data_IF_784320882813
#
_entry.id   IF_784320882813
#
_cell.length_a   1.000
_cell.length_b   1.000
_cell.length_c   1.000
_cell.angle_alpha   90.00
_cell.angle_beta   90.00
_cell.angle_gamma   90.00
#
_symmetry.space_group_name_H-M   'P 1'
#
loop_
_entity.id
_entity.type
_entity.pdbx_description
1 polymer ?
#
# COMPACT_ATOMS: atom_id res chain seq x y z
N UNK A 1 17.22 2.48 -1.07
CA UNK A 1 16.32 2.79 -0.24
C UNK A 1 16.05 2.53 0.87
N UNK A 2 15.62 3.38 2.48
CA UNK A 2 15.99 2.79 3.69
C UNK A 2 14.28 2.71 4.09
N UNK A 3 13.89 3.86 3.81
CA UNK A 3 11.99 3.67 3.89
C UNK A 3 11.34 4.59 3.06
N UNK A 4 10.05 4.18 3.56
CA UNK A 4 9.00 4.58 2.91
C UNK A 4 7.74 4.58 3.26
N UNK A 5 7.71 6.21 2.87
CA UNK A 5 6.51 6.36 3.70
C UNK A 5 5.07 6.64 3.12
N UNK A 6 4.16 6.18 3.36
CA UNK A 6 3.35 5.39 2.56
C UNK A 6 1.70 5.84 2.77
N UNK A 7 0.77 6.77 1.91
CA UNK A 7 -0.72 7.05 2.32
C UNK A 7 -1.40 6.67 0.84
N UNK A 8 -2.61 6.44 1.57
CA UNK A 8 -3.58 5.86 0.35
C UNK A 8 -4.92 6.64 0.55
N UNK A 9 -5.49 6.64 -0.68
CA UNK A 9 -6.79 6.71 -0.72
C UNK A 9 -7.44 5.82 -1.52
N UNK A 10 -8.54 5.43 -1.35
CA UNK A 10 -9.40 4.00 -1.62
C UNK A 10 -10.54 4.14 -1.46
N UNK A 11 -11.49 3.22 -1.97
CA UNK A 11 -13.03 3.00 -2.27
C UNK A 11 -13.55 1.57 -2.28
N UNK A 12 -14.56 1.64 -1.41
CA UNK A 12 -14.78 0.09 -1.30
C UNK A 12 -16.82 -0.01 -1.42
N UNK A 13 -17.53 -0.71 -1.51
CA UNK A 13 -18.88 -0.80 -1.57
C UNK A 13 -19.27 -0.89 0.00
N UNK A 14 -18.26 -1.50 0.34
CA UNK A 14 -18.66 -1.62 2.15
C UNK A 14 -18.34 -0.40 2.91
N UNK A 15 -19.07 -0.51 4.26
CA UNK A 15 -18.67 0.34 4.87
C UNK A 15 -17.60 -0.07 6.05
N UNK A 16 -16.25 0.82 6.22
CA UNK A 16 -15.79 0.46 6.90
C UNK A 16 -15.91 0.56 8.33
N UNK A 17 -16.56 1.71 8.37
CA UNK A 17 -16.65 1.81 10.11
C UNK A 17 -18.02 0.68 10.71
N UNK A 18 -18.35 0.22 9.80
CA UNK A 18 -19.19 -1.33 10.35
C UNK A 18 -18.80 -2.77 9.37
N UNK A 19 -18.12 -2.45 8.90
CA UNK A 19 -17.40 -4.12 8.91
C UNK A 19 -16.19 -3.96 9.02
N UNK A 20 -15.13 -3.31 9.10
CA UNK A 20 -13.79 -3.75 9.66
C UNK A 20 -13.01 -3.39 8.45
N UNK A 21 -11.25 -2.99 8.50
CA UNK A 21 -10.74 -2.87 6.88
C UNK A 21 -10.53 -4.37 6.38
N UNK A 22 -10.95 -5.54 7.07
CA UNK A 22 -10.74 -6.38 6.16
C UNK A 22 -11.66 -7.15 5.48
N UNK A 23 -12.79 -6.68 5.76
CA UNK A 23 -13.99 -6.58 5.04
C UNK A 23 -14.40 -5.79 3.77
N UNK A 24 -13.57 -4.47 3.95
CA UNK A 24 -13.77 -3.47 3.11
C UNK A 24 -12.91 -3.61 1.89
N UNK A 25 -11.75 -4.24 2.52
CA UNK A 25 -10.71 -4.77 1.49
C UNK A 25 -11.48 -5.92 0.69
N UNK A 26 -11.94 -6.86 1.30
CA UNK A 26 -12.71 -7.78 0.51
C UNK A 26 -13.86 -7.74 -0.69
N UNK A 27 -13.61 -6.08 -0.39
CA UNK A 27 -15.09 -6.13 -1.86
C UNK A 27 -14.66 -6.36 -3.07
N UNK A 28 -15.79 -6.73 -4.04
CA UNK A 28 -15.45 -6.72 -5.46
C UNK A 28 -14.77 -5.71 -6.03
N UNK A 29 -15.27 -4.40 -5.53
CA UNK A 29 -15.66 -3.31 -6.02
C UNK A 29 -13.94 -2.34 -5.17
N UNK A 30 -13.35 -3.12 -4.43
CA UNK A 30 -12.53 -2.19 -3.77
C UNK A 30 -11.21 -1.71 -5.10
N UNK A 31 -10.90 -0.71 -4.61
CA UNK A 31 -9.54 0.13 -5.31
C UNK A 31 -9.30 0.84 -4.75
N UNK A 32 -7.32 0.98 -4.93
CA UNK A 32 -7.16 2.18 -4.66
C UNK A 32 -6.56 3.28 -5.74
N UNK A 33 -7.68 4.37 -5.60
CA UNK A 33 -7.42 5.51 -5.90
C UNK A 33 -6.48 6.23 -6.38
N UNK A 34 -5.26 6.52 -5.28
CA UNK A 34 -4.35 7.50 -4.85
C UNK A 34 -3.36 6.27 -4.53
N UNK A 35 -2.29 6.64 -4.72
CA UNK A 35 -0.95 5.92 -3.64
C UNK A 35 0.19 7.47 -3.86
N UNK A 36 0.35 7.90 -2.14
CA UNK A 36 1.58 8.95 -2.17
C UNK A 36 2.51 8.11 -1.27
N UNK A 37 3.26 8.37 -2.21
CA UNK A 37 4.80 8.11 -0.60
C UNK A 37 5.82 9.03 -0.76
N UNK A 38 6.68 8.91 0.09
CA UNK A 38 7.99 9.75 0.39
C UNK A 38 9.33 8.52 0.13
N UNK A 39 10.30 8.58 -0.11
CA UNK A 39 11.26 7.78 -0.31
C UNK A 39 12.78 8.27 0.84
N UNK A 40 12.78 8.05 1.72
CA UNK A 40 14.02 8.41 2.69
C UNK A 40 13.84 9.90 3.41
N UNK A 41 12.09 9.98 3.53
CA UNK A 41 12.02 11.85 4.02
C UNK A 41 12.07 12.67 2.91
N UNK A 42 11.93 12.19 1.44
CA UNK A 42 12.48 13.05 0.80
C UNK A 42 10.47 13.54 -0.20
N UNK A 43 10.76 13.90 -0.88
CA UNK A 43 10.05 15.19 -1.38
C UNK A 43 8.42 13.84 -1.73
N UNK A 44 7.41 14.11 -1.24
CA UNK A 44 6.06 13.68 -1.76
C UNK A 44 5.81 13.14 -2.66
N UNK A 45 5.63 12.12 -3.33
CA UNK A 45 5.13 11.96 -4.80
C UNK A 45 3.31 11.22 -5.19
N UNK A 46 2.87 11.64 -5.52
CA UNK A 46 1.68 10.47 -5.49
C UNK A 46 1.39 10.19 -7.22
N UNK A 47 0.61 9.05 -6.96
CA UNK A 47 0.52 8.28 -8.26
C UNK A 47 -1.45 7.93 -8.57
N UNK A 48 -1.65 8.39 -9.17
CA UNK A 48 -3.44 8.35 -9.87
C UNK A 48 -3.61 7.34 -10.39
N UNK A 49 -3.72 6.01 -9.46
CA UNK A 49 -3.57 5.15 -9.78
C UNK A 49 -4.95 4.81 -10.94
N UNK A 50 -6.28 5.52 -10.22
CA UNK A 50 -7.96 5.69 -11.27
C UNK A 50 -7.85 6.12 -11.87
N UNK A 51 -6.45 6.84 -12.49
CA UNK A 51 -6.40 7.57 -13.93
C UNK A 51 -5.70 6.75 -14.95
N UNK A 52 -5.12 5.51 -14.22
CA UNK A 52 -4.28 4.60 -15.46
C UNK A 52 -2.90 4.51 -15.13
N UNK A 53 -1.90 5.58 -14.03
CA UNK A 53 -1.00 5.80 -13.57
C UNK A 53 -0.68 4.63 -13.00
N UNK A 54 0.80 3.86 -13.01
CA UNK A 54 1.52 3.06 -12.53
C UNK A 54 2.57 2.92 -11.30
N UNK A 55 3.01 2.08 -10.37
CA UNK A 55 3.60 2.04 -9.53
C UNK A 55 4.59 2.11 -10.24
N UNK A 56 6.15 3.08 -9.72
CA UNK A 56 7.39 2.82 -10.12
C UNK A 56 7.54 1.18 -9.98
N UNK A 57 8.47 0.91 -10.60
CA UNK A 57 8.74 -1.17 -10.39
C UNK A 57 9.45 -0.58 -8.83
N UNK A 58 9.89 0.19 -8.49
CA UNK A 58 11.46 0.12 -7.62
C UNK A 58 10.49 0.07 -6.22
N UNK A 59 9.27 1.06 -6.12
CA UNK A 59 8.29 1.21 -5.28
C UNK A 59 7.52 -0.13 -5.12
N UNK A 60 7.07 -0.65 -6.22
CA UNK A 60 6.22 -1.75 -6.13
C UNK A 60 7.33 -2.84 -5.53
N UNK A 61 8.76 -2.97 -5.95
CA UNK A 61 9.13 -4.25 -5.11
C UNK A 61 10.04 -3.36 -3.58
N UNK A 62 9.59 -2.33 -3.65
CA UNK A 62 10.04 -1.60 -1.84
C UNK A 62 8.80 -1.98 -1.03
N UNK A 63 7.48 -2.51 -1.44
CA UNK A 63 6.26 -2.83 -0.67
C UNK A 63 6.75 -4.18 -0.39
N UNK A 64 7.45 -5.39 -0.86
CA UNK A 64 7.37 -6.63 -0.31
C UNK A 64 8.88 -6.71 -0.11
N UNK A 65 9.88 -5.59 0.04
CA UNK A 65 11.21 -5.73 0.26
C UNK A 65 11.63 -5.58 2.38
N UNK A 66 11.60 -6.56 2.85
CA UNK A 66 11.93 -6.51 4.73
C UNK A 66 12.86 -5.58 4.58
N UNK A 67 14.23 -4.98 3.86
CA UNK A 67 15.19 -4.37 4.77
C UNK A 67 14.14 -2.86 3.98
N UNK A 68 13.18 -2.56 3.58
CA UNK A 68 12.76 -1.29 3.40
C UNK A 68 11.92 -1.34 4.17
N UNK A 69 12.09 0.41 5.60
CA UNK A 69 11.03 0.24 6.00
C UNK A 69 10.04 1.14 6.29
N UNK A 70 8.36 0.53 6.09
CA UNK A 70 6.94 1.48 5.79
C UNK A 70 6.44 1.75 6.99
N UNK A 71 6.13 2.85 6.67
CA UNK A 71 5.42 3.94 7.49
C UNK A 71 4.23 4.06 6.86
N UNK A 72 3.40 4.35 7.85
CA UNK A 72 1.63 4.51 7.62
C UNK A 72 1.05 4.99 8.94
N UNK A 73 0.22 6.19 8.31
CA UNK A 73 -0.73 6.99 9.50
C UNK A 73 -1.78 5.44 9.94
N UNK A 74 -2.25 5.49 9.04
CA UNK A 74 -3.08 3.82 9.42
C UNK A 74 -2.74 2.64 9.57
N UNK A 75 -1.04 1.78 9.57
CA UNK A 75 -0.34 0.94 8.97
C UNK A 75 -1.42 -0.38 8.98
N UNK A 76 -2.17 -0.84 9.67
CA UNK A 76 -2.72 -1.94 9.50
C UNK A 76 -4.21 -1.65 8.37
N UNK A 77 -4.78 -0.61 8.28
CA UNK A 77 -5.35 -0.17 6.91
C UNK A 77 -4.81 -0.50 5.84
N UNK A 78 -3.11 0.32 5.58
CA UNK A 78 -2.80 0.39 4.51
C UNK A 78 -2.40 -1.10 3.90
N UNK A 79 -1.83 -1.98 5.33
CA UNK A 79 -1.01 -3.08 4.75
C UNK A 79 -2.22 -4.17 4.67
N UNK A 80 -3.09 -3.92 5.07
CA UNK A 80 -4.20 -5.12 4.35
C UNK A 80 -4.81 -4.29 3.21
N UNK A 81 -5.39 -3.16 2.83
CA UNK A 81 -5.20 -2.96 1.20
C UNK A 81 -4.39 -3.08 0.51
N UNK A 82 -2.79 -2.88 0.91
CA UNK A 82 -1.93 -3.00 0.05
C UNK A 82 -1.81 -4.27 -0.59
N UNK A 83 -2.16 -5.03 0.79
CA UNK A 83 -1.92 -6.76 0.20
C UNK A 83 -2.62 -7.16 -0.32
N UNK A 84 -4.01 -6.80 -0.65
CA UNK A 84 -5.03 -6.69 -1.39
C UNK A 84 -4.51 -6.17 -2.84
N UNK A 85 -4.28 -5.55 -3.09
CA UNK A 85 -3.98 -4.78 -4.13
C UNK A 85 -2.77 -5.52 -4.86
N UNK A 86 -2.00 -5.68 -4.10
CA UNK A 86 -0.77 -6.23 -4.78
C UNK A 86 -0.86 -8.24 -4.46
N UNK A 87 -2.21 -8.81 -4.47
CA UNK A 87 -2.43 -10.06 -4.29
C UNK A 87 -3.47 -9.73 -5.88
N UNK A 88 -3.84 -8.69 -6.34
CA UNK A 88 -4.81 -8.69 -7.76
C UNK A 88 -3.85 -8.25 -8.93
N UNK A 89 -2.96 -7.77 -8.66
CA UNK A 89 -2.10 -7.49 -9.80
C UNK A 89 -1.29 -8.37 -10.63
N UNK A 90 -1.89 -10.06 -10.31
CA UNK A 90 -0.82 -10.73 -10.83
C UNK A 90 0.51 -11.16 -10.90
N UNK A 91 1.27 -10.05 -9.84
CA UNK A 91 2.37 -9.96 -10.45
C UNK A 91 3.09 -11.53 -9.81
N UNK A 92 3.85 -12.06 -10.76
CA UNK A 92 4.63 -13.08 -11.23
C UNK A 92 6.13 -12.76 -9.97
N UNK A 93 5.77 -12.06 -9.14
CA UNK A 93 6.82 -12.34 -7.83
C UNK A 93 6.97 -13.88 -7.82
N UNK A 94 8.54 -14.11 -7.29
CA UNK A 94 9.26 -15.44 -6.95
C UNK A 94 8.58 -16.24 -6.12
N UNK A 95 7.98 -17.33 -6.90
CA UNK A 95 6.61 -18.39 -6.88
C UNK A 95 7.25 -18.81 -5.00
N UNK A 96 8.46 -18.63 -4.74
CA UNK A 96 9.43 -18.94 -3.23
C UNK A 96 9.11 -17.57 -2.12
N UNK A 97 8.85 -16.40 -2.89
CA UNK A 97 8.55 -15.29 -1.94
C UNK A 97 7.04 -15.13 -1.12
N UNK A 98 7.14 -14.72 -0.05
CA UNK A 98 5.82 -14.10 0.39
C UNK A 98 5.06 -13.25 -0.60
N UNK A 99 4.22 -13.66 -1.23
CA UNK A 99 3.53 -12.52 -1.74
C UNK A 99 2.38 -11.36 -0.75
N UNK A 100 2.80 -11.24 0.30
CA UNK A 100 2.25 -10.18 1.17
C UNK A 100 3.10 -9.22 1.53
N UNK A 101 2.76 -8.00 2.02
CA UNK A 101 3.56 -7.35 2.30
C UNK A 101 4.10 -7.53 3.31
N UNK A 102 5.64 -6.94 3.33
CA UNK A 102 6.12 -7.10 4.83
C UNK A 102 5.95 -6.78 5.53
N UNK A 103 6.33 -7.35 6.92
CA UNK A 103 5.58 -7.07 8.40
C UNK A 103 5.95 -6.06 8.38
N UNK A 104 7.03 -4.92 7.80
CA UNK A 104 7.73 -3.76 8.37
C UNK A 104 6.71 -2.36 8.38
N UNK A 105 5.67 -2.72 7.93
CA UNK A 105 4.95 -1.41 7.63
C UNK A 105 4.93 -0.65 9.39
N UNK A 106 5.37 0.49 9.85
CA UNK A 106 5.77 0.67 11.33
C UNK A 106 4.34 1.87 11.14
N UNK A 107 3.96 1.92 12.24
CA UNK A 107 3.38 2.82 13.04
C UNK A 107 2.86 4.25 12.24
N UNK A 108 2.55 5.14 13.09
CA UNK A 108 2.25 6.61 12.28
C UNK A 108 3.15 6.87 11.54
N UNK A 109 3.18 7.46 10.31
CA UNK A 109 3.62 7.44 9.16
C UNK A 109 4.15 9.55 9.59
N UNK A 110 5.38 9.71 9.98
CA UNK A 110 5.63 10.96 10.73
C UNK A 110 5.73 12.37 9.31
N UNK A 111 5.61 11.88 8.33
CA UNK A 111 6.14 12.29 6.84
C UNK A 111 5.28 12.78 6.12
N UNK A 112 4.07 11.85 5.98
CA UNK A 112 3.06 11.61 5.21
C UNK A 112 1.73 12.73 5.79
N UNK A 113 2.06 13.88 6.12
CA UNK A 113 0.68 15.00 7.04
C UNK A 113 -0.28 15.65 6.06
#
# INVERSE_FOLDING_TARGET
MKTLSIDIETYSGYDLSKCGVYKYAESPDFEILLFGYSVDGGEVQVIDLAAGEHLPPEILNALTDNNVQKWAFNANFERVCLSRYISDMDISLDPFADNHLSAEILGKAKYLN
#
